data_IF_762928719311
#
_entry.id   IF_762928719311
#
_cell.length_a   1.000
_cell.length_b   1.000
_cell.length_c   1.000
_cell.angle_alpha   90.00
_cell.angle_beta   90.00
_cell.angle_gamma   90.00
#
_symmetry.space_group_name_H-M   'P 1'
#
loop_
_entity.id
_entity.type
_entity.pdbx_description
1 polymer ?
#
# COMPACT_ATOMS: atom_id res chain seq x y z
N UNK A 1 11.77 14.43 -15.00
CA UNK A 1 11.46 15.83 -14.66
C UNK A 1 10.71 15.79 -13.61
N UNK A 2 11.17 16.92 -12.54
CA UNK A 2 9.98 16.91 -11.38
C UNK A 2 8.82 17.97 -11.83
N UNK A 3 7.59 17.20 -11.79
CA UNK A 3 6.39 17.82 -12.30
C UNK A 3 6.37 18.20 -10.21
N UNK A 4 5.85 19.50 -10.87
CA UNK A 4 5.14 20.52 -9.82
C UNK A 4 4.18 20.06 -9.43
N UNK A 5 3.69 19.03 -8.56
CA UNK A 5 2.59 18.82 -7.19
C UNK A 5 2.08 20.02 -6.91
N UNK A 6 1.05 20.83 -7.74
CA UNK A 6 0.58 21.93 -6.77
C UNK A 6 -0.35 21.20 -6.09
N UNK A 7 -0.48 21.34 -4.92
CA UNK A 7 -1.07 20.82 -4.09
C UNK A 7 -2.49 21.85 -3.64
N UNK A 8 -3.58 21.80 -4.48
CA UNK A 8 -4.71 22.30 -4.17
C UNK A 8 -5.58 21.84 -2.92
N UNK A 9 -5.51 22.79 -2.32
CA UNK A 9 -6.67 22.50 -0.85
C UNK A 9 -7.83 21.76 -1.22
N UNK A 10 -7.85 20.22 -0.82
CA UNK A 10 -9.21 19.54 -1.38
C UNK A 10 -10.42 20.72 -0.78
N UNK A 11 -10.87 21.57 -1.00
CA UNK A 11 -12.28 21.81 -0.67
C UNK A 11 -12.88 21.20 0.49
N UNK A 12 -13.10 21.10 1.48
CA UNK A 12 -13.87 20.19 2.85
C UNK A 12 -15.29 19.54 2.19
N UNK A 13 -15.03 18.23 1.74
CA UNK A 13 -16.12 17.99 0.87
C UNK A 13 -16.27 16.50 0.26
N UNK A 14 -16.97 15.72 -0.05
CA UNK A 14 -16.99 14.41 -0.74
C UNK A 14 -16.48 14.42 -1.88
N UNK A 15 -15.21 13.67 -2.45
CA UNK A 15 -14.48 12.93 -2.98
C UNK A 15 -15.02 13.33 -4.81
N UNK A 16 -16.09 13.01 -4.55
CA UNK A 16 -16.88 12.89 -5.75
C UNK A 16 -17.09 14.46 -6.38
N UNK A 17 -17.13 15.27 -4.97
CA UNK A 17 -18.14 16.79 -5.37
C UNK A 17 -16.30 17.42 -6.16
N UNK A 18 -15.02 17.06 -5.16
CA UNK A 18 -14.10 17.52 -5.30
C UNK A 18 -13.50 17.31 -6.87
N UNK A 19 -13.41 15.77 -7.64
CA UNK A 19 -13.53 15.41 -8.61
C UNK A 19 -14.29 15.78 -9.95
N UNK A 20 -15.69 16.25 -9.84
CA UNK A 20 -16.39 16.72 -10.78
C UNK A 20 -16.21 18.27 -10.50
N UNK A 21 -15.80 18.66 -9.72
CA UNK A 21 -16.05 20.44 -10.13
C UNK A 21 -15.14 21.05 -11.46
N UNK A 22 -14.10 20.23 -12.08
CA UNK A 22 -13.36 21.14 -12.93
C UNK A 22 -14.45 21.14 -13.89
N UNK A 23 -15.17 20.22 -14.14
CA UNK A 23 -16.40 19.94 -15.36
C UNK A 23 -17.48 20.93 -14.97
N UNK A 24 -18.20 21.19 -13.94
CA UNK A 24 -19.22 22.33 -13.71
C UNK A 24 -18.38 23.80 -13.69
N UNK A 25 -17.13 24.07 -13.41
CA UNK A 25 -16.61 25.20 -13.63
C UNK A 25 -16.13 25.47 -14.96
N UNK A 26 -15.76 24.40 -15.41
CA UNK A 26 -15.67 24.93 -17.32
C UNK A 26 -16.65 25.10 -17.78
N UNK A 27 -17.84 24.44 -17.85
CA UNK A 27 -19.50 24.84 -18.48
C UNK A 27 -19.55 26.07 -18.24
N UNK A 28 -19.31 27.04 -16.66
CA UNK A 28 -19.49 28.11 -16.48
C UNK A 28 -18.79 29.50 -17.14
N UNK A 29 -17.55 29.09 -17.00
CA UNK A 29 -16.44 30.24 -17.29
C UNK A 29 -16.27 29.82 -18.68
N UNK A 30 -16.76 28.79 -19.57
CA UNK A 30 -16.51 28.77 -21.18
C UNK A 30 -18.05 29.75 -21.67
N UNK A 31 -18.77 29.39 -21.03
CA UNK A 31 -20.30 30.32 -21.24
C UNK A 31 -20.29 31.63 -21.04
N UNK A 32 -19.79 32.26 -19.75
CA UNK A 32 -19.22 33.76 -19.72
C UNK A 32 -17.99 34.16 -20.58
N UNK A 33 -17.31 33.56 -20.91
CA UNK A 33 -16.22 33.90 -22.18
C UNK A 33 -17.00 34.16 -23.20
N UNK A 34 -18.21 33.03 -23.87
CA UNK A 34 -18.32 32.86 -25.31
C UNK A 34 -19.45 34.73 -24.99
N UNK A 35 -19.93 34.51 -23.57
CA UNK A 35 -20.74 36.12 -23.60
C UNK A 35 -20.19 37.02 -23.87
N UNK A 36 -18.46 37.30 -23.47
CA UNK A 36 -17.95 38.46 -23.15
C UNK A 36 -17.20 38.67 -24.66
N UNK A 37 -17.21 37.16 -25.32
CA UNK A 37 -16.69 37.93 -27.03
C UNK A 37 -18.08 38.63 -27.62
N UNK A 38 -17.70 40.07 -28.02
CA UNK A 38 -18.21 40.87 -28.65
C UNK A 38 -18.38 40.67 -30.28
N UNK A 39 -19.46 40.26 -30.54
CA UNK A 39 -20.39 40.04 -31.69
C UNK A 39 -22.01 40.86 -31.42
N UNK A 40 -22.75 40.94 -32.76
CA UNK A 40 -24.29 40.92 -32.40
C UNK A 40 -24.50 40.04 -31.45
N UNK A 41 -25.26 40.38 -30.27
CA UNK A 41 -26.24 39.29 -29.54
C UNK A 41 -26.81 38.08 -30.31
N UNK A 42 -26.45 36.91 -30.12
CA UNK A 42 -27.09 35.33 -30.57
C UNK A 42 -28.77 35.89 -30.86
N UNK A 43 -29.29 35.49 -31.37
CA UNK A 43 -30.39 35.67 -31.49
C UNK A 43 -31.18 35.10 -30.50
N UNK A 44 -30.87 33.82 -29.61
CA UNK A 44 -30.85 32.88 -28.78
C UNK A 44 -29.75 32.38 -27.58
N UNK A 45 -29.51 33.47 -26.71
CA UNK A 45 -28.38 33.59 -25.67
C UNK A 45 -28.36 32.35 -25.13
N UNK A 46 -29.32 31.51 -25.06
CA UNK A 46 -29.69 30.41 -24.04
C UNK A 46 -29.02 28.90 -24.89
N UNK A 47 -28.89 29.06 -26.09
CA UNK A 47 -28.27 28.45 -26.70
C UNK A 47 -26.28 27.65 -26.46
N UNK A 48 -25.95 28.85 -25.96
CA UNK A 48 -24.34 29.03 -25.15
C UNK A 48 -24.20 27.91 -24.48
N UNK A 49 -24.97 27.94 -23.12
CA UNK A 49 -24.70 27.05 -22.83
C UNK A 49 -25.09 25.50 -23.03
N UNK A 50 -25.86 25.21 -23.93
CA UNK A 50 -25.70 23.89 -24.51
C UNK A 50 -24.70 23.67 -25.09
N UNK A 51 -24.43 24.35 -26.26
CA UNK A 51 -23.12 23.61 -26.94
C UNK A 51 -22.24 23.55 -26.37
N UNK A 52 -21.67 24.70 -25.02
CA UNK A 52 -20.14 23.99 -23.87
C UNK A 52 -21.14 22.42 -23.59
N UNK A 53 -22.26 22.45 -22.93
CA UNK A 53 -22.57 21.39 -21.93
C UNK A 53 -22.07 19.85 -23.82
N UNK A 54 -22.47 20.24 -24.84
CA UNK A 54 -21.95 18.95 -25.75
C UNK A 54 -20.57 18.94 -26.08
N UNK A 55 -19.92 19.95 -26.04
CA UNK A 55 -18.26 19.70 -25.87
C UNK A 55 -17.61 19.14 -24.46
N UNK A 56 -18.24 19.31 -23.44
CA UNK A 56 -18.08 18.92 -21.99
C UNK A 56 -18.14 17.41 -21.82
N UNK A 57 -19.33 16.84 -22.85
CA UNK A 57 -19.50 15.56 -22.86
C UNK A 57 -19.29 15.25 -24.02
N UNK A 58 -18.52 15.78 -25.04
CA UNK A 58 -17.33 14.78 -25.69
C UNK A 58 -16.30 14.63 -25.52
N UNK A 59 -15.68 15.72 -24.79
CA UNK A 59 -14.52 15.51 -23.85
C UNK A 59 -14.52 14.33 -22.74
N UNK A 60 -15.91 14.35 -21.78
CA UNK A 60 -15.73 13.07 -21.41
C UNK A 60 -15.50 11.92 -21.79
N UNK A 61 -16.44 11.81 -22.89
CA UNK A 61 -16.84 10.61 -23.94
C UNK A 61 -15.20 10.59 -24.22
N UNK A 62 -14.41 11.03 -24.40
CA UNK A 62 -12.82 10.90 -25.31
C UNK A 62 -12.27 10.04 -23.87
N UNK A 63 -12.62 9.99 -22.77
CA UNK A 63 -11.49 9.78 -21.83
C UNK A 63 -12.19 8.08 -21.46
N UNK A 64 -13.20 7.45 -22.47
CA UNK A 64 -13.39 6.29 -22.14
C UNK A 64 -12.70 5.13 -23.20
N UNK A 65 -11.96 5.43 -23.96
CA UNK A 65 -11.14 4.77 -24.73
C UNK A 65 -9.69 6.30 -24.96
N UNK A 66 -8.58 5.47 -23.72
CA UNK A 66 -7.73 6.22 -23.45
C UNK A 66 -7.01 6.67 -24.77
N UNK A 67 -7.27 7.70 -25.51
CA UNK A 67 -6.29 8.62 -26.09
C UNK A 67 -4.67 8.58 -26.07
N UNK A 68 -3.73 8.13 -26.09
CA UNK A 68 -2.74 8.44 -25.72
C UNK A 68 -2.68 9.61 -25.58
N UNK A 69 -3.15 10.85 -25.74
CA UNK A 69 -3.08 12.65 -25.74
C UNK A 69 -2.75 12.73 -24.04
N UNK A 70 -1.17 13.34 -23.58
CA UNK A 70 -1.12 13.39 -22.54
C UNK A 70 -1.56 14.63 -22.06
N UNK A 71 -2.35 15.63 -22.46
CA UNK A 71 -3.14 16.88 -21.94
C UNK A 71 -4.41 16.74 -21.50
N UNK A 72 -5.15 15.08 -22.40
CA UNK A 72 -6.64 14.99 -21.99
C UNK A 72 -6.27 13.75 -21.23
N UNK A 73 -5.26 13.78 -19.68
CA UNK A 73 -5.54 12.81 -18.58
C UNK A 73 -6.53 12.98 -17.92
N UNK A 74 -8.26 12.58 -17.92
CA UNK A 74 -8.92 12.73 -16.83
C UNK A 74 -9.66 11.08 -16.96
N UNK A 75 -10.15 10.58 -15.89
CA UNK A 75 -10.90 9.43 -15.75
C UNK A 75 -12.11 9.57 -15.79
N UNK A 76 -12.83 9.22 -17.17
CA UNK A 76 -14.20 9.33 -17.52
C UNK A 76 -15.31 8.72 -15.82
N UNK A 77 -16.16 9.86 -15.54
CA UNK A 77 -17.20 9.91 -14.16
C UNK A 77 -18.42 10.12 -14.68
N UNK A 78 -19.41 9.63 -14.59
CA UNK A 78 -20.94 10.38 -15.26
C UNK A 78 -20.68 11.26 -14.05
N UNK A 79 -20.26 11.65 -12.74
CA UNK A 79 -20.51 13.00 -12.28
C UNK A 79 -20.20 13.88 -13.11
N UNK A 80 -19.13 14.19 -13.68
CA UNK A 80 -18.58 14.70 -14.47
C UNK A 80 -19.45 15.48 -15.94
N UNK A 81 -20.68 14.99 -16.27
CA UNK A 81 -21.96 14.75 -16.96
C UNK A 81 -22.65 15.42 -16.65
N UNK A 82 -23.24 14.96 -15.26
CA UNK A 82 -24.23 15.96 -14.39
C UNK A 82 -23.77 17.11 -13.92
N UNK A 83 -22.39 17.58 -13.41
CA UNK A 83 -21.55 18.10 -13.34
C UNK A 83 -21.84 19.62 -13.68
N UNK A 84 -21.59 19.29 -15.63
CA UNK A 84 -21.80 19.69 -16.24
C UNK A 84 -23.10 20.33 -17.09
N UNK A 85 -23.80 19.45 -17.04
CA UNK A 85 -25.69 19.40 -17.10
C UNK A 85 -25.76 20.67 -16.41
N UNK A 86 -25.46 20.46 -14.64
CA UNK A 86 -26.30 21.24 -14.01
C UNK A 86 -25.53 22.65 -14.11
N UNK A 87 -24.09 22.98 -15.01
CA UNK A 87 -23.89 24.20 -14.54
C UNK A 87 -24.54 24.82 -15.88
N UNK A 88 -25.10 24.18 -17.10
CA UNK A 88 -25.47 24.71 -18.13
C UNK A 88 -26.82 25.12 -17.99
N UNK A 89 -27.65 24.28 -16.65
CA UNK A 89 -28.76 25.09 -16.85
C UNK A 89 -28.83 26.33 -15.83
N UNK A 90 -28.00 26.34 -14.65
CA UNK A 90 -27.92 27.04 -13.81
C UNK A 90 -27.53 28.66 -14.74
N UNK A 91 -26.65 28.46 -15.84
CA UNK A 91 -26.20 29.89 -16.81
C UNK A 91 -27.65 29.89 -17.46
N UNK A 92 -28.37 28.41 -18.13
CA UNK A 92 -29.19 29.22 -19.07
C UNK A 92 -30.75 29.67 -18.01
N UNK A 93 -30.69 29.60 -17.21
CA UNK A 93 -31.68 30.22 -16.43
C UNK A 93 -31.59 31.10 -15.97
N UNK A 94 -30.30 31.67 -15.45
CA UNK A 94 -29.39 33.28 -15.66
C UNK A 94 -29.75 34.34 -17.23
N UNK A 95 -29.47 33.57 -17.95
CA UNK A 95 -29.60 34.12 -18.76
C UNK A 95 -31.31 34.54 -19.45
N UNK A 96 -32.09 33.57 -19.11
CA UNK A 96 -33.25 33.54 -19.45
C UNK A 96 -34.15 34.54 -18.56
N UNK A 97 -33.75 35.01 -17.10
CA UNK A 97 -34.11 35.54 -16.52
C UNK A 97 -33.87 37.59 -16.61
N UNK A 98 -32.44 37.12 -17.38
CA UNK A 98 -31.92 38.80 -17.48
C UNK A 98 -32.30 39.16 -19.04
N UNK A 99 -33.27 38.56 -19.33
CA UNK A 99 -33.57 38.57 -20.82
C UNK A 99 -34.03 39.98 -21.57
N UNK A 100 -33.48 40.92 -20.65
CA UNK A 100 -34.38 42.15 -21.04
C UNK A 100 -33.30 43.57 -21.21
N UNK A 101 -32.37 43.24 -20.89
CA UNK A 101 -31.21 44.40 -21.25
C UNK A 101 -29.98 44.39 -22.06
N UNK A 102 -30.02 45.25 -23.28
CA UNK A 102 -29.30 45.65 -24.19
C UNK A 102 -27.87 46.13 -23.33
N UNK A 103 -27.20 45.08 -23.79
CA UNK A 103 -25.36 45.66 -22.77
C UNK A 103 -24.52 45.52 -24.07
N UNK A 104 -24.23 47.14 -23.75
CA UNK A 104 -23.63 47.48 -25.07
C UNK A 104 -22.08 47.39 -24.24
N UNK A 105 -21.08 46.87 -25.24
CA UNK A 105 -19.67 46.58 -24.50
C UNK A 105 -18.80 46.89 -25.64
N UNK A 106 -17.77 47.45 -25.37
CA UNK A 106 -16.92 47.74 -26.10
C UNK A 106 -15.86 46.64 -26.44
N UNK A 107 -15.48 46.31 -27.89
CA UNK A 107 -14.87 45.06 -28.18
C UNK A 107 -13.43 44.60 -26.92
N UNK A 108 -13.08 43.28 -27.09
CA UNK A 108 -12.27 43.15 -25.91
C UNK A 108 -10.85 42.64 -26.77
N UNK A 109 -10.07 43.58 -26.42
CA UNK A 109 -8.41 43.24 -26.96
C UNK A 109 -8.11 41.57 -27.16
N UNK A 110 -7.40 41.50 -28.48
CA UNK A 110 -7.07 39.78 -28.73
C UNK A 110 -6.07 39.60 -27.17
N UNK A 111 -5.36 39.97 -26.83
CA UNK A 111 -4.27 40.05 -25.82
C UNK A 111 -4.99 39.67 -24.53
N UNK A 112 -5.85 40.07 -24.31
CA UNK A 112 -7.16 39.49 -23.20
C UNK A 112 -7.43 38.34 -23.65
N UNK A 113 -8.13 37.93 -25.02
CA UNK A 113 -9.11 36.53 -25.34
C UNK A 113 -8.06 35.68 -25.35
N UNK A 114 -6.85 35.39 -25.87
CA UNK A 114 -5.99 34.55 -25.34
C UNK A 114 -5.99 34.19 -24.22
N UNK A 115 -5.39 34.58 -23.60
CA UNK A 115 -5.19 34.05 -21.60
C UNK A 115 -6.39 33.92 -21.34
N UNK A 116 -7.56 34.25 -21.46
CA UNK A 116 -8.85 33.95 -21.34
C UNK A 116 -9.26 32.32 -21.76
N UNK A 117 -8.71 31.85 -23.10
CA UNK A 117 -9.48 31.16 -23.63
C UNK A 117 -8.14 30.09 -23.08
N UNK A 118 -7.34 30.55 -22.96
CA UNK A 118 -5.91 29.47 -22.49
C UNK A 118 -6.77 28.91 -20.64
N UNK A 119 -7.39 30.12 -19.99
CA UNK A 119 -7.82 29.91 -18.73
C UNK A 119 -9.21 28.63 -18.78
N UNK A 120 -9.74 28.82 -19.66
CA UNK A 120 -11.11 28.22 -19.76
C UNK A 120 -10.74 26.52 -20.42
N UNK A 121 -9.57 26.15 -20.99
CA UNK A 121 -9.66 25.31 -21.57
C UNK A 121 -8.84 24.56 -20.68
N UNK A 122 -7.42 24.88 -19.94
CA UNK A 122 -7.19 24.48 -18.57
C UNK A 122 -8.14 24.16 -17.52
N UNK A 123 -9.29 24.56 -17.70
CA UNK A 123 -10.44 24.38 -16.28
C UNK A 123 -11.04 23.18 -16.47
N UNK A 124 -10.66 22.49 -18.08
CA UNK A 124 -11.47 21.11 -18.34
C UNK A 124 -10.39 20.47 -18.02
N UNK A 125 -9.54 20.56 -17.96
CA UNK A 125 -8.23 19.79 -17.09
C UNK A 125 -8.59 19.15 -15.69
N UNK A 126 -9.17 17.92 -15.44
CA UNK A 126 -8.90 16.99 -14.70
C UNK A 126 -8.13 17.13 -14.02
N UNK A 127 -7.95 16.76 -12.54
CA UNK A 127 -7.00 16.85 -11.94
C UNK A 127 -6.71 15.54 -11.53
N UNK A 128 -5.47 14.01 -12.31
CA UNK A 128 -5.46 13.08 -12.06
C UNK A 128 -4.73 12.53 -11.04
N UNK A 129 -5.55 12.17 -9.53
CA UNK A 129 -4.48 12.00 -8.89
C UNK A 129 -4.06 10.47 -8.79
N UNK A 130 -2.77 10.20 -9.52
CA UNK A 130 -2.32 8.79 -9.31
C UNK A 130 -2.53 8.21 -7.55
N UNK A 131 -3.55 7.67 -7.77
CA UNK A 131 -3.88 7.06 -6.06
C UNK A 131 -3.21 5.46 -6.19
N UNK A 132 -1.73 5.24 -7.15
CA UNK A 132 -0.78 4.05 -6.88
C UNK A 132 0.29 4.15 -5.63
N UNK A 133 0.37 2.98 -5.20
CA UNK A 133 1.56 2.72 -4.44
C UNK A 133 2.75 2.49 -5.07
N UNK A 134 3.73 2.74 -4.18
CA UNK A 134 5.09 2.45 -4.65
C UNK A 134 5.51 0.85 -4.12
N UNK A 135 5.77 -0.32 -3.82
CA UNK A 135 6.24 -1.00 -3.98
C UNK A 135 7.97 -1.46 -3.54
N UNK A 136 8.29 -2.37 -2.65
CA UNK A 136 9.42 -2.36 -2.64
C UNK A 136 10.23 -2.87 -3.61
N UNK A 137 9.81 -3.63 -4.63
CA UNK A 137 10.48 -3.52 -5.90
C UNK A 137 10.23 -2.67 -7.45
N UNK A 138 10.06 -1.23 -6.46
CA UNK A 138 9.77 -0.19 -7.36
C UNK A 138 8.67 -0.50 -8.32
N UNK A 139 7.73 -1.43 -8.43
CA UNK A 139 6.49 -1.25 -9.51
C UNK A 139 5.00 -0.48 -8.79
N UNK A 140 4.45 -0.30 -9.19
CA UNK A 140 3.35 0.51 -9.02
C UNK A 140 2.16 0.26 -9.26
N UNK A 141 1.38 -0.17 -8.57
CA UNK A 141 0.14 -0.99 -8.49
C UNK A 141 -1.03 -0.47 -7.33
N UNK A 142 -2.18 -0.53 -7.59
CA UNK A 142 -3.46 -0.36 -6.27
C UNK A 142 -2.66 -0.21 -4.71
N UNK A 143 -3.03 0.58 -3.74
CA UNK A 143 -2.76 0.78 -2.73
C UNK A 143 -3.06 0.14 -1.86
N UNK A 144 -4.83 -0.68 -2.18
CA UNK A 144 -5.60 -1.64 -1.98
C UNK A 144 -5.23 -3.25 -1.58
N UNK A 145 -4.37 -3.96 -0.56
CA UNK A 145 -4.05 -5.03 -0.66
C UNK A 145 -4.42 -6.05 -0.13
N UNK A 146 -4.21 -7.45 -0.05
CA UNK A 146 -5.16 -8.57 0.32
C UNK A 146 -3.98 -9.01 1.67
N UNK A 147 -4.70 -9.52 2.84
CA UNK A 147 -3.58 -10.12 3.93
C UNK A 147 -2.97 -11.46 3.16
N UNK A 148 -1.73 -11.78 3.56
CA UNK A 148 -0.93 -13.07 3.29
C UNK A 148 -1.31 -14.13 4.85
N UNK A 149 -1.95 -15.20 5.27
CA UNK A 149 -1.93 -16.00 6.06
C UNK A 149 -0.50 -17.05 6.02
N UNK A 150 0.07 -16.93 7.12
CA UNK A 150 0.79 -18.63 7.55
C UNK A 150 -0.04 -18.95 8.56
N UNK A 151 -0.52 -20.59 8.52
CA UNK A 151 -1.47 -21.02 9.10
C UNK A 151 -0.97 -21.42 10.52
N UNK A 152 -1.56 -21.78 11.31
CA UNK A 152 -1.27 -21.72 12.97
C UNK A 152 -0.43 -23.38 12.45
N UNK A 153 -1.57 -24.05 12.16
CA UNK A 153 -0.85 -25.74 11.85
C UNK A 153 0.57 -25.83 10.96
N UNK A 154 1.04 -24.85 10.20
CA UNK A 154 1.99 -24.62 9.78
C UNK A 154 3.26 -24.15 10.84
N UNK A 155 3.04 -23.28 11.53
CA UNK A 155 3.65 -22.69 12.61
C UNK A 155 4.05 -23.78 13.68
N UNK A 156 2.86 -24.44 14.39
CA UNK A 156 2.78 -25.13 15.35
C UNK A 156 3.34 -26.37 15.43
N UNK A 157 3.54 -26.77 14.23
CA UNK A 157 3.73 -28.47 13.97
C UNK A 157 5.24 -28.55 13.72
N UNK A 158 5.89 -27.48 13.36
CA UNK A 158 7.58 -27.69 13.15
C UNK A 158 9.03 -27.48 13.76
N UNK A 159 8.45 -27.82 15.39
CA UNK A 159 9.55 -27.64 16.16
C UNK A 159 10.56 -28.48 16.37
N UNK A 160 12.21 -28.66 15.84
CA UNK A 160 13.15 -29.08 15.75
C UNK A 160 14.57 -29.16 15.86
N UNK A 161 15.41 -29.53 16.43
CA UNK A 161 16.81 -29.00 16.46
C UNK A 161 17.44 -29.47 15.25
N UNK A 162 18.09 -29.45 14.94
CA UNK A 162 19.24 -29.65 13.70
C UNK A 162 20.47 -29.81 14.28
N UNK A 163 21.09 -31.01 14.59
CA UNK A 163 22.84 -30.67 14.79
C UNK A 163 24.03 -31.12 13.27
N UNK A 164 25.20 -30.03 13.93
CA UNK A 164 26.41 -29.83 12.98
C UNK A 164 26.87 -31.16 13.26
N UNK A 165 27.42 -31.80 12.38
CA UNK A 165 28.11 -33.28 11.87
C UNK A 165 29.69 -32.53 11.91
N UNK A 166 29.66 -31.34 11.13
CA UNK A 166 30.94 -30.66 10.99
C UNK A 166 32.28 -30.35 12.19
N UNK A 167 31.02 -30.34 13.35
CA UNK A 167 32.26 -28.85 14.61
C UNK A 167 31.64 -29.95 15.89
N UNK A 168 30.77 -31.01 16.04
CA UNK A 168 30.56 -32.05 16.95
C UNK A 168 31.33 -31.81 17.50
N UNK A 169 31.11 -31.49 19.18
CA UNK A 169 31.81 -31.50 20.38
C UNK A 169 30.88 -32.80 21.14
N UNK A 170 31.64 -33.63 22.16
CA UNK A 170 30.70 -34.35 23.23
C UNK A 170 29.27 -34.14 23.19
N UNK A 171 28.47 -33.44 23.57
CA UNK A 171 27.19 -33.40 23.48
C UNK A 171 26.82 -33.49 21.94
N UNK A 172 26.68 -32.32 21.73
CA UNK A 172 26.21 -32.91 19.90
C UNK A 172 26.19 -33.78 18.97
N UNK A 173 27.54 -34.50 19.50
CA UNK A 173 27.99 -36.00 18.62
C UNK A 173 26.84 -37.01 19.90
N UNK A 174 26.52 -37.10 21.30
CA UNK A 174 25.61 -37.70 21.60
C UNK A 174 24.18 -37.78 21.70
N UNK A 175 23.88 -36.76 21.28
CA UNK A 175 22.81 -36.27 20.90
C UNK A 175 22.27 -36.68 18.97
N UNK A 176 23.51 -36.68 18.00
CA UNK A 176 23.41 -36.94 16.73
C UNK A 176 23.32 -38.90 16.73
N UNK A 177 24.28 -39.43 17.78
CA UNK A 177 24.25 -40.80 18.14
C UNK A 177 23.20 -41.70 18.67
N UNK A 178 22.24 -40.39 19.47
CA UNK A 178 20.74 -40.55 19.63
C UNK A 178 19.61 -40.97 18.47
N UNK A 179 19.83 -40.60 17.75
CA UNK A 179 19.08 -40.47 16.51
C UNK A 179 18.85 -38.84 15.91
N UNK A 180 19.15 -37.84 16.71
CA UNK A 180 19.49 -36.38 16.09
C UNK A 180 19.16 -36.01 14.57
N UNK A 181 18.48 -35.16 14.02
CA UNK A 181 18.34 -34.29 12.96
C UNK A 181 19.79 -33.79 12.46
N UNK A 182 20.45 -34.16 11.53
CA UNK A 182 21.59 -33.34 10.84
C UNK A 182 21.81 -32.27 10.03
N UNK A 183 22.07 -30.99 9.81
CA UNK A 183 21.85 -30.48 8.85
C UNK A 183 23.36 -29.69 8.61
N UNK A 184 23.59 -29.39 7.47
CA UNK A 184 24.59 -28.45 7.33
C UNK A 184 24.75 -26.86 7.56
N UNK A 185 25.52 -26.15 8.14
CA UNK A 185 25.49 -24.91 8.61
C UNK A 185 24.98 -24.04 6.91
N UNK A 186 23.90 -23.34 7.18
CA UNK A 186 23.44 -22.36 6.08
C UNK A 186 23.59 -20.63 5.65
N UNK A 187 24.23 -20.70 6.91
CA UNK A 187 24.27 -18.93 7.29
C UNK A 187 23.32 -18.93 8.03
N UNK A 188 23.14 -17.15 8.17
CA UNK A 188 22.37 -16.62 9.39
C UNK A 188 21.89 -15.59 8.13
N UNK A 189 20.63 -15.44 8.02
CA UNK A 189 19.78 -14.24 6.63
C UNK A 189 19.54 -13.20 7.60
N UNK A 190 18.62 -13.21 8.47
CA UNK A 190 17.94 -12.57 9.22
C UNK A 190 18.24 -12.62 10.70
N UNK A 191 19.87 -11.68 10.96
CA UNK A 191 20.27 -11.60 12.63
C UNK A 191 19.45 -10.72 13.87
N UNK A 192 18.69 -11.61 14.26
CA UNK A 192 18.05 -10.51 15.63
C UNK A 192 18.85 -10.44 16.80
N UNK A 193 18.61 -10.60 17.83
CA UNK A 193 19.30 -10.75 19.53
C UNK A 193 20.05 -11.59 18.86
N UNK A 194 21.17 -11.57 19.65
CA UNK A 194 22.58 -12.38 20.08
C UNK A 194 22.57 -12.36 21.16
N UNK A 195 22.81 -13.41 22.14
CA UNK A 195 22.85 -14.07 23.64
C UNK A 195 23.70 -14.95 24.08
N UNK A 196 24.41 -14.80 25.09
CA UNK A 196 25.82 -15.34 25.44
C UNK A 196 24.95 -16.15 27.11
N UNK A 197 25.22 -17.58 27.10
CA UNK A 197 24.69 -18.32 28.39
C UNK A 197 25.57 -19.31 28.81
N UNK A 198 26.64 -19.46 29.62
CA UNK A 198 27.74 -19.87 29.84
C UNK A 198 28.93 -19.80 28.55
N UNK A 199 28.93 -21.12 28.44
CA UNK A 199 30.03 -21.18 26.87
C UNK A 199 29.11 -21.09 25.46
N UNK A 200 27.82 -20.64 25.57
CA UNK A 200 27.39 -20.83 24.01
C UNK A 200 26.91 -19.56 23.98
N UNK A 201 26.78 -19.43 22.54
CA UNK A 201 26.27 -18.56 21.73
C UNK A 201 25.22 -18.67 21.33
N UNK A 202 23.76 -17.68 20.99
CA UNK A 202 22.45 -18.24 20.60
C UNK A 202 22.29 -16.80 19.97
N UNK A 203 22.29 -17.20 18.46
CA UNK A 203 21.72 -16.13 17.62
C UNK A 203 20.55 -16.25 16.78
N UNK A 204 19.64 -15.50 16.98
CA UNK A 204 18.24 -15.70 16.40
C UNK A 204 17.79 -14.98 15.03
N UNK A 205 17.58 -15.74 14.29
CA UNK A 205 17.37 -15.84 12.71
C UNK A 205 16.12 -15.50 12.60
N UNK A 206 15.51 -14.42 12.74
CA UNK A 206 14.04 -13.95 12.65
C UNK A 206 13.29 -14.64 11.66
N UNK A 207 12.04 -15.18 12.78
CA UNK A 207 10.99 -16.30 12.26
C UNK A 207 11.57 -17.72 11.67
N UNK A 208 12.69 -17.96 11.98
CA UNK A 208 13.53 -19.27 11.32
C UNK A 208 13.33 -19.67 12.56
N UNK A 209 14.32 -19.20 13.53
CA UNK A 209 14.77 -20.20 14.70
C UNK A 209 16.16 -19.45 15.21
N UNK A 210 16.67 -20.75 16.31
CA UNK A 210 18.04 -20.03 16.93
C UNK A 210 18.75 -20.85 16.64
N UNK A 211 20.06 -20.15 15.86
CA UNK A 211 21.26 -20.87 15.79
C UNK A 211 22.50 -20.96 17.22
N UNK A 212 23.14 -22.14 17.36
CA UNK A 212 23.48 -22.52 18.74
C UNK A 212 25.13 -22.43 18.34
N UNK A 213 26.12 -21.51 18.92
CA UNK A 213 27.67 -21.85 18.57
C UNK A 213 28.09 -22.11 20.33
N UNK A 214 28.99 -22.85 20.07
CA UNK A 214 30.27 -23.00 21.52
C UNK A 214 31.18 -21.58 21.22
N UNK A 215 31.08 -20.80 21.99
CA UNK A 215 31.68 -19.93 22.58
C UNK A 215 33.17 -19.84 23.40
N UNK A 216 33.51 -20.88 24.01
CA UNK A 216 34.52 -21.52 24.39
C UNK A 216 35.53 -20.37 24.03
N UNK A 217 35.79 -20.26 23.00
CA UNK A 217 36.95 -19.53 21.87
C UNK A 217 35.99 -18.34 21.78
N UNK A 218 35.84 -17.45 21.94
CA UNK A 218 34.94 -15.98 21.67
C UNK A 218 35.36 -15.51 20.49
N UNK A 219 36.92 -15.53 20.10
CA UNK A 219 37.66 -15.04 18.48
C UNK A 219 37.40 -16.26 17.63
N UNK A 220 36.70 -17.68 17.60
CA UNK A 220 36.06 -18.21 16.86
C UNK A 220 34.99 -19.45 17.43
N UNK A 221 34.43 -18.24 17.26
CA UNK A 221 33.10 -19.58 17.52
C UNK A 221 32.72 -20.33 17.13
N UNK A 222 32.26 -21.97 17.49
CA UNK A 222 32.15 -22.97 16.43
C UNK A 222 30.63 -23.01 16.32
N UNK A 223 29.95 -23.30 14.83
CA UNK A 223 28.51 -23.77 14.63
C UNK A 223 28.03 -25.15 15.39
N UNK A 224 27.47 -25.69 16.41
CA UNK A 224 26.63 -26.73 17.08
C UNK A 224 25.33 -27.04 16.42
N UNK A 225 24.15 -26.58 16.70
CA UNK A 225 22.91 -26.83 16.05
C UNK A 225 21.93 -25.47 15.87
N UNK A 226 21.30 -25.69 15.36
CA UNK A 226 20.35 -24.84 14.87
C UNK A 226 18.70 -25.44 15.87
N UNK A 227 17.64 -24.65 16.18
CA UNK A 227 16.55 -24.53 16.57
C UNK A 227 15.53 -23.99 15.74
N UNK A 228 14.92 -24.98 15.43
CA UNK A 228 14.37 -24.43 14.26
C UNK A 228 12.73 -24.24 15.45
N UNK A 229 12.39 -22.92 15.06
CA UNK A 229 11.34 -22.42 15.83
C UNK A 229 10.77 -21.09 14.75
N UNK A 230 9.51 -21.71 14.12
CA UNK A 230 9.11 -20.99 12.83
C UNK A 230 8.49 -19.64 13.80
N UNK A 231 8.55 -18.50 13.06
CA UNK A 231 8.19 -16.98 13.85
C UNK A 231 9.02 -16.37 14.94
N UNK A 232 10.34 -17.11 15.18
CA UNK A 232 11.36 -16.59 16.51
C UNK A 232 11.48 -15.29 15.95
N UNK A 233 10.89 -14.38 16.78
CA UNK A 233 11.18 -12.57 16.97
C UNK A 233 11.93 -12.56 17.78
N UNK A 234 12.21 -13.31 19.12
CA UNK A 234 13.32 -13.04 20.05
C UNK A 234 13.48 -14.39 21.21
N UNK A 235 14.49 -14.30 22.05
CA UNK A 235 14.65 -15.25 23.01
C UNK A 235 15.26 -14.92 24.20
N UNK A 236 15.35 -15.73 25.36
CA UNK A 236 15.84 -15.46 26.88
C UNK A 236 16.35 -17.03 27.21
N UNK A 237 17.31 -16.85 27.89
CA UNK A 237 17.69 -18.32 28.70
C UNK A 237 17.67 -18.18 30.38
N UNK A 238 16.67 -18.65 30.59
CA UNK A 238 16.81 -18.93 32.00
C UNK A 238 16.81 -20.47 32.84
N UNK A 239 17.76 -20.92 33.67
CA UNK A 239 17.65 -22.34 34.10
C UNK A 239 18.16 -23.24 33.49
N UNK A 240 19.04 -23.09 32.55
CA UNK A 240 19.07 -23.84 31.23
C UNK A 240 18.05 -24.23 30.35
N UNK A 241 16.57 -23.21 30.32
CA UNK A 241 15.54 -23.87 29.49
C UNK A 241 15.49 -22.14 28.62
N UNK A 242 16.01 -22.45 27.22
CA UNK A 242 15.26 -20.88 26.36
C UNK A 242 14.42 -20.83 25.74
N UNK A 243 13.97 -19.32 26.32
CA UNK A 243 12.74 -19.61 25.69
C UNK A 243 12.54 -18.73 24.39
N UNK A 244 11.71 -18.70 23.61
CA UNK A 244 11.80 -18.32 22.64
C UNK A 244 10.43 -17.63 22.03
N UNK A 245 10.06 -15.99 21.49
CA UNK A 245 8.63 -16.14 21.15
C UNK A 245 8.26 -16.20 19.66
N UNK A 246 7.41 -16.69 19.56
CA UNK A 246 7.02 -17.67 18.03
C UNK A 246 5.83 -17.14 17.71
N UNK A 247 5.68 -16.27 16.85
CA UNK A 247 4.75 -14.82 16.80
C UNK A 247 4.16 -14.36 18.17
N UNK A 248 2.85 -14.89 18.60
CA UNK A 248 1.57 -14.89 19.74
C UNK A 248 2.36 -16.11 20.61
N UNK A 249 2.76 -17.40 20.41
CA UNK A 249 2.98 -18.01 21.36
C UNK A 249 4.38 -18.07 21.87
N UNK A 250 4.71 -18.67 23.01
CA UNK A 250 6.13 -19.22 23.56
C UNK A 250 6.45 -20.49 23.13
N UNK A 251 7.54 -20.53 22.72
CA UNK A 251 8.62 -22.22 22.84
C UNK A 251 9.42 -22.19 24.20
N UNK A 252 9.54 -23.35 25.14
CA UNK A 252 10.25 -23.37 25.81
C UNK A 252 10.52 -24.64 25.57
N UNK A 253 12.28 -24.85 25.76
CA UNK A 253 13.59 -24.98 25.02
C UNK A 253 14.44 -25.75 25.73
N UNK A 254 14.24 -27.25 26.15
CA UNK A 254 15.60 -27.35 27.39
C UNK A 254 16.63 -27.47 26.47
N UNK A 255 17.81 -27.21 26.96
CA UNK A 255 19.45 -27.15 26.75
C UNK A 255 19.73 -28.29 26.91
N UNK A 256 19.55 -29.40 27.78
CA UNK A 256 20.08 -30.51 28.27
C UNK A 256 19.66 -31.65 27.26
N UNK A 257 20.08 -32.27 26.75
CA UNK A 257 19.65 -33.96 26.27
C UNK A 257 18.60 -34.74 27.19
N UNK A 258 17.52 -34.71 27.02
CA UNK A 258 17.18 -34.71 25.54
C UNK A 258 16.60 -33.16 25.76
N UNK A 259 16.64 -32.77 24.47
CA UNK A 259 15.70 -31.63 23.96
C UNK A 259 14.61 -31.63 23.88
N UNK A 260 14.12 -30.99 24.85
CA UNK A 260 12.24 -31.14 25.02
C UNK A 260 11.76 -29.86 24.67
N UNK A 261 10.80 -29.68 23.70
CA UNK A 261 10.42 -28.43 23.71
C UNK A 261 8.45 -28.30 24.31
N UNK A 262 8.12 -27.76 25.09
CA UNK A 262 6.85 -26.93 25.46
C UNK A 262 6.27 -26.08 24.50
N UNK A 263 5.12 -25.53 23.51
CA UNK A 263 4.56 -24.29 22.76
C UNK A 263 3.24 -24.13 23.97
N UNK A 264 3.67 -23.08 24.35
CA UNK A 264 1.95 -22.26 25.01
C UNK A 264 1.70 -21.17 24.14
N UNK A 265 0.86 -21.67 23.61
CA UNK A 265 -0.12 -20.76 22.05
C UNK A 265 -0.63 -19.80 22.73
N UNK A 266 -0.97 -18.34 21.94
CA UNK A 266 -1.49 -17.34 22.12
C UNK A 266 -1.36 -17.00 23.56
N UNK A 267 0.03 -16.92 24.25
CA UNK A 267 0.57 -15.79 25.14
C UNK A 267 0.80 -14.15 25.27
N UNK A 268 1.35 -14.52 23.77
CA UNK A 268 1.55 -12.38 23.66
C UNK A 268 0.51 -12.35 22.69
N UNK A 269 0.33 -10.67 22.65
CA UNK A 269 -0.46 -10.26 21.69
C UNK A 269 -0.19 -10.39 20.40
N UNK A 270 -1.48 -10.22 19.68
CA UNK A 270 -1.48 -10.75 18.05
C UNK A 270 -1.15 -8.95 17.85
N UNK A 271 -0.07 -8.50 16.89
CA UNK A 271 0.92 -7.62 16.76
C UNK A 271 -0.01 -6.25 15.44
N UNK A 272 0.04 -5.01 15.59
CA UNK A 272 -0.69 -4.67 14.68
C UNK A 272 -0.12 -4.76 13.25
N UNK A 273 -0.58 -5.58 12.58
CA UNK A 273 0.16 -5.74 11.45
C UNK A 273 0.38 -4.53 10.40
N UNK A 274 -1.07 -3.54 10.25
CA UNK A 274 -1.20 -2.51 9.48
C UNK A 274 0.34 -1.76 9.93
N UNK A 275 0.97 -1.58 10.68
CA UNK A 275 2.14 -0.88 11.07
C UNK A 275 3.86 -1.09 10.05
N UNK A 276 3.02 -2.62 9.41
CA UNK A 276 4.44 -3.15 8.70
C UNK A 276 3.89 -3.26 7.33
N UNK A 277 3.29 -2.34 6.77
CA UNK A 277 2.37 -1.92 5.59
C UNK A 277 3.91 -1.20 5.05
N UNK A 278 4.17 -0.75 3.65
CA UNK A 278 4.62 0.11 3.30
C UNK A 278 3.45 1.84 2.99
N UNK A 279 4.05 2.89 3.67
CA UNK A 279 3.35 4.10 3.23
C UNK A 279 2.19 4.12 2.22
N UNK A 280 1.04 4.44 2.61
CA UNK A 280 -0.43 4.51 1.80
C UNK A 280 -0.96 3.26 1.62
N UNK A 281 -0.32 2.23 1.90
CA UNK A 281 -1.03 0.88 1.60
C UNK A 281 -1.72 0.41 2.84
N UNK A 282 -2.78 -0.01 2.27
CA UNK A 282 -3.83 -0.80 3.25
C UNK A 282 -4.45 -2.02 2.85
N UNK A 283 -4.91 -2.82 4.00
CA UNK A 283 -5.59 -3.68 3.93
C UNK A 283 -7.27 -3.76 3.82
N UNK A 284 -7.55 -3.63 2.29
CA UNK A 284 -8.82 -3.12 1.58
C UNK A 284 -9.22 -3.99 0.45
N UNK A 285 -10.47 -4.31 0.47
CA UNK A 285 -11.34 -4.86 -0.72
C UNK A 285 -12.38 -4.18 -0.80
N UNK A 286 -12.33 -3.96 -2.49
CA UNK A 286 -14.15 -3.06 -2.63
C UNK A 286 -13.95 -1.96 -1.86
N UNK A 287 -13.04 -0.93 -1.08
CA UNK A 287 -13.15 0.20 -0.63
C UNK A 287 -13.47 -0.29 0.47
N UNK A 288 -13.80 -2.03 1.06
CA UNK A 288 -14.32 -1.87 2.67
C UNK A 288 -12.80 -2.27 3.09
N UNK A 289 -12.12 -1.55 4.52
CA UNK A 289 -11.35 -2.17 5.08
C UNK A 289 -11.62 -3.33 5.68
N UNK A 290 -10.44 -4.29 5.31
CA UNK A 290 -10.13 -5.75 5.32
C UNK A 290 -10.13 -5.94 7.26
N UNK A 291 -10.58 -6.86 8.22
CA UNK A 291 -10.30 -6.89 9.66
C UNK A 291 -9.57 -8.34 9.33
N UNK A 292 -8.42 -8.04 10.14
CA UNK A 292 -7.40 -9.31 10.50
C UNK A 292 -8.12 -10.38 11.26
N UNK A 293 -8.25 -11.41 10.44
CA UNK A 293 -8.85 -12.50 10.75
C UNK A 293 -7.84 -13.31 11.88
N UNK A 294 -7.63 -13.43 12.78
CA UNK A 294 -6.55 -14.33 13.70
C UNK A 294 -6.68 -15.92 13.85
N UNK A 295 -8.19 -16.39 13.29
CA UNK A 295 -8.24 -17.84 13.40
C UNK A 295 -7.53 -18.46 12.05
N UNK A 296 -7.47 -17.46 11.14
CA UNK A 296 -6.62 -18.22 9.81
C UNK A 296 -5.21 -18.15 9.58
N UNK A 297 -4.58 -17.70 10.74
CA UNK A 297 -3.08 -17.56 11.09
C UNK A 297 -2.41 -16.01 11.35
N UNK A 298 -1.39 -16.51 11.08
CA UNK A 298 -0.38 -15.35 11.53
C UNK A 298 0.01 -14.18 10.07
N UNK A 299 -0.66 -13.23 9.65
CA UNK A 299 -0.20 -12.33 8.72
C UNK A 299 1.26 -12.32 8.53
N UNK A 300 1.77 -12.92 7.34
CA UNK A 300 3.09 -12.82 6.79
C UNK A 300 3.71 -11.64 5.84
N UNK A 301 2.79 -11.48 5.27
CA UNK A 301 2.62 -10.63 3.89
C UNK A 301 1.27 -10.30 3.72
N UNK A 302 1.67 -9.44 2.79
CA UNK A 302 0.90 -8.94 1.87
C UNK A 302 0.67 -8.89 0.01
N UNK A 303 -0.53 -9.59 -0.80
CA UNK A 303 -0.57 -9.75 -2.06
C UNK A 303 -1.40 -8.30 -2.98
N UNK A 304 -1.04 -8.14 -3.60
CA UNK A 304 -1.58 -7.23 -4.64
C UNK A 304 -2.81 -7.47 -5.40
N UNK A 305 -3.66 -6.71 -5.97
CA UNK A 305 -4.83 -7.66 -6.69
C UNK A 305 -4.12 -7.79 -8.29
N UNK A 306 -3.39 -7.65 -8.44
CA UNK A 306 -2.58 -8.07 -9.58
C UNK A 306 -1.82 -9.43 -8.96
N UNK A 307 -1.86 -9.99 -8.25
CA UNK A 307 -1.25 -11.28 -7.64
C UNK A 307 -0.02 -11.41 -7.03
N UNK A 308 0.79 -10.23 -7.31
CA UNK A 308 1.97 -10.21 -6.88
C UNK A 308 2.19 -10.54 -4.94
N UNK A 309 3.01 -10.82 -4.80
CA UNK A 309 2.85 -11.21 -3.02
C UNK A 309 4.32 -10.71 -2.70
N UNK A 310 4.23 -10.52 -1.28
CA UNK A 310 5.47 -9.33 -0.67
C UNK A 310 5.50 -9.97 0.44
N UNK A 311 6.10 -10.49 1.38
CA UNK A 311 6.39 -10.87 2.31
C UNK A 311 6.92 -10.07 3.21
N UNK A 312 7.05 -9.93 5.18
CA UNK A 312 7.30 -8.69 5.39
C UNK A 312 9.07 -9.47 5.87
N UNK A 313 9.26 -10.65 5.58
CA UNK A 313 10.20 -11.23 5.92
C UNK A 313 10.28 -12.62 5.33
N UNK A 314 11.72 -12.92 4.79
CA UNK A 314 11.75 -14.39 4.45
C UNK A 314 11.44 -15.16 5.35
N UNK A 315 10.28 -15.84 5.55
CA UNK A 315 9.34 -17.29 5.63
C UNK A 315 9.65 -17.98 5.05
N UNK A 316 10.03 -19.49 5.47
CA UNK A 316 9.56 -20.22 5.11
C UNK A 316 8.62 -21.18 5.07
N UNK A 317 8.00 -20.53 3.50
CA UNK A 317 6.45 -21.25 3.58
C UNK A 317 6.67 -22.83 3.24
#
# INVERSE_FOLDING_TARGET
MRQLAFDWPALAGPSVINASLPSFLHVIFMCCLTLAVPKQAPAKVWKIPLAWFAISVVLELMQLEFVGISWLAGTFDWFDILAAALAAAVIALHSSLLNNRSISSKPLSLAIKLPLILVGSLSAMGSYWDVSCDYPDKSRASCDVSPLYMRWQDIRTTNEVYFSAENANGETQAAIDQGGLIREYQGIDNPGKIYVFNQYLFVNDQLKGIHIFDNSDQANPKYLAFVRVVGATDLEVLNGVMYVNSFTDVVAVELTAPFNYYRTENVLPYPSVNNWLPARVRFFQDEQRIEIDQNRGMVVGYETEEGKRFFFWDVEL
#
